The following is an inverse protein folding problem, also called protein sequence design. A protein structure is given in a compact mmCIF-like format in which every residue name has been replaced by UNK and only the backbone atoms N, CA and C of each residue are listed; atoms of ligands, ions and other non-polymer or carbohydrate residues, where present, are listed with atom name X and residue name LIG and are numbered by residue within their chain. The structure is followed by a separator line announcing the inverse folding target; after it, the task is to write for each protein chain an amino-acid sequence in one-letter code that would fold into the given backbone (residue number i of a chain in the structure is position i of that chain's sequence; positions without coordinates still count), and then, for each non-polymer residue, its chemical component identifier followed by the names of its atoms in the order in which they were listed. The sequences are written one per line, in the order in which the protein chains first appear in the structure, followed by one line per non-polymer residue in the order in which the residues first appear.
data_IF_312019497903
#
_entry.id   IF_312019497903
#
_cell.length_a   1.000
_cell.length_b   1.000
_cell.length_c   1.000
_cell.angle_alpha   90.00
_cell.angle_beta   90.00
_cell.angle_gamma   90.00
#
_symmetry.space_group_name_H-M   'P 1'
#
loop_
_entity.id
_entity.type
_entity.pdbx_description
1 polymer ?
#
# COMPACT_ATOMS: atom_id res chain seq x y z
N UNK A 1 -0.89 -7.39 -25.10
CA UNK A 1 -0.89 -6.24 -25.11
C UNK A 1 0.03 -5.20 -25.99
N UNK A 2 1.33 -5.78 -26.52
CA UNK A 2 1.81 -4.58 -27.49
C UNK A 2 1.27 -4.45 -28.65
N UNK A 3 0.50 -5.41 -29.32
CA UNK A 3 -0.68 -5.14 -30.33
C UNK A 3 -1.65 -4.50 -30.42
N UNK A 4 -2.42 -4.02 -28.69
CA UNK A 4 -3.48 -3.23 -28.09
C UNK A 4 -2.33 -2.12 -27.90
N UNK A 5 -1.20 -1.40 -28.37
CA UNK A 5 -0.82 -0.43 -27.92
C UNK A 5 -0.34 -0.27 -26.06
N UNK A 6 -0.70 -1.15 -25.21
CA UNK A 6 -0.54 -1.26 -24.11
C UNK A 6 0.69 -1.19 -23.56
N UNK A 7 1.39 -0.28 -23.30
CA UNK A 7 2.40 -0.31 -22.76
C UNK A 7 2.96 -0.36 -20.85
N UNK A 8 2.03 -0.08 -20.50
CA UNK A 8 2.06 -1.13 -18.70
C UNK A 8 1.47 -1.77 -18.67
N UNK A 9 1.91 -2.65 -17.47
CA UNK A 9 1.44 -4.02 -17.09
C UNK A 9 1.70 -3.57 -15.81
N UNK A 10 0.64 -3.55 -14.69
CA UNK A 10 0.61 -3.85 -13.43
C UNK A 10 0.43 -5.16 -12.76
N UNK A 11 0.97 -5.70 -11.91
CA UNK A 11 0.94 -7.50 -11.02
C UNK A 11 0.69 -6.80 -9.84
N UNK A 12 -0.41 -7.66 -9.08
CA UNK A 12 -0.97 -7.05 -7.89
C UNK A 12 0.04 -8.42 -7.64
N UNK A 13 0.72 -8.30 -6.52
CA UNK A 13 1.23 -9.68 -5.59
C UNK A 13 0.53 -9.66 -4.51
N UNK A 14 0.16 -9.37 -3.22
CA UNK A 14 -0.42 -9.10 -2.03
C UNK A 14 -1.77 -8.47 -2.29
N UNK A 15 -2.44 -9.53 -1.29
CA UNK A 15 -3.36 -9.41 -0.79
C UNK A 15 -4.43 -9.95 0.54
N UNK A 16 -5.47 -10.03 0.99
CA UNK A 16 -6.26 -10.64 1.96
C UNK A 16 -5.53 -12.24 1.75
N UNK A 17 -6.44 -12.56 0.67
CA UNK A 17 -6.16 -14.04 0.57
C UNK A 17 -4.57 -14.83 -0.13
N UNK A 18 -3.85 -13.86 -0.34
CA UNK A 18 -2.47 -14.32 -0.63
C UNK A 18 -1.36 -13.29 -0.81
N UNK A 19 -0.07 -13.83 -0.77
CA UNK A 19 1.32 -13.21 -0.64
C UNK A 19 1.78 -14.20 -1.79
N UNK A 20 1.98 -13.62 -3.49
CA UNK A 20 1.74 -14.48 -4.51
C UNK A 20 3.65 -14.66 -5.61
N UNK A 21 4.01 -13.69 -4.86
CA UNK A 21 5.53 -13.63 -5.35
C UNK A 21 6.51 -14.27 -3.80
N UNK A 22 7.99 -14.97 -4.71
CA UNK A 22 9.09 -15.66 -3.57
C UNK A 22 9.01 -14.58 -3.06
N UNK A 23 9.67 -14.65 -1.46
CA UNK A 23 10.06 -13.75 -0.58
C UNK A 23 11.41 -14.32 0.13
N UNK A 24 12.17 -13.79 0.05
CA UNK A 24 13.38 -14.40 0.68
C UNK A 24 13.63 -13.19 2.71
N UNK A 25 13.22 -12.22 2.26
CA UNK A 25 12.89 -11.18 3.55
C UNK A 25 12.37 -12.15 4.64
N UNK A 26 11.09 -12.55 4.09
CA UNK A 26 10.31 -13.62 5.29
C UNK A 26 9.43 -14.83 4.41
N UNK A 27 10.27 -15.74 4.21
CA UNK A 27 9.09 -16.86 3.24
C UNK A 27 7.80 -17.29 4.29
N UNK A 28 7.61 -17.19 5.69
CA UNK A 28 6.30 -17.23 5.48
C UNK A 28 5.20 -16.68 5.54
N UNK A 29 4.86 -15.61 5.23
CA UNK A 29 3.95 -15.26 4.57
C UNK A 29 3.91 -15.77 2.92
N UNK A 30 4.32 -16.32 2.08
CA UNK A 30 4.62 -16.93 0.66
C UNK A 30 3.05 -17.75 1.04
N UNK A 31 2.56 -17.42 0.22
CA UNK A 31 1.22 -18.35 -0.49
C UNK A 31 1.91 -19.63 -0.81
N UNK A 32 0.98 -20.65 -0.89
CA UNK A 32 1.35 -22.19 -1.86
C UNK A 32 1.48 -22.25 -2.92
N UNK A 33 0.80 -20.89 -3.95
CA UNK A 33 1.01 -20.88 -5.20
C UNK A 33 1.26 -19.58 -5.36
N UNK A 34 2.42 -19.08 -5.95
CA UNK A 34 3.18 -17.81 -5.94
C UNK A 34 3.88 -17.93 -7.50
N UNK A 35 4.71 -16.80 -7.82
CA UNK A 35 5.85 -17.00 -8.59
C UNK A 35 7.52 -16.53 -8.27
N UNK A 36 8.06 -17.45 -8.75
CA UNK A 36 9.51 -17.22 -8.70
C UNK A 36 10.17 -16.00 -8.89
N UNK A 37 11.10 -15.74 -8.10
CA UNK A 37 11.56 -14.42 -8.60
C UNK A 37 12.24 -14.56 -10.01
N UNK A 38 12.87 -15.93 -10.59
CA UNK A 38 13.33 -16.53 -11.89
C UNK A 38 11.87 -16.15 -12.33
N UNK A 39 10.85 -16.80 -12.58
CA UNK A 39 9.82 -16.64 -13.51
C UNK A 39 9.15 -15.04 -13.26
N UNK A 40 9.59 -14.32 -12.43
CA UNK A 40 9.56 -12.52 -12.74
C UNK A 40 10.51 -12.28 -13.21
N UNK A 41 11.50 -12.33 -13.70
CA UNK A 41 12.58 -12.15 -14.03
C UNK A 41 12.20 -12.43 -15.68
N UNK A 42 11.51 -13.23 -15.81
CA UNK A 42 11.48 -13.76 -17.70
C UNK A 42 10.22 -12.88 -17.70
N UNK A 43 9.22 -12.54 -17.01
CA UNK A 43 8.02 -11.53 -17.58
C UNK A 43 8.83 -10.54 -17.67
N UNK A 44 9.75 -10.04 -17.02
CA UNK A 44 10.29 -8.72 -16.93
C UNK A 44 11.14 -8.65 -18.17
N UNK A 45 11.58 -9.49 -18.51
CA UNK A 45 12.85 -9.66 -19.96
C UNK A 45 11.88 -9.24 -21.22
N UNK A 46 10.94 -10.25 -21.06
CA UNK A 46 9.85 -10.25 -22.51
C UNK A 46 9.29 -9.19 -22.18
N UNK A 47 8.45 -8.36 -21.39
CA UNK A 47 7.70 -7.02 -21.06
C UNK A 47 9.07 -6.08 -21.84
N UNK A 48 10.30 -5.85 -21.47
CA UNK A 48 11.08 -5.62 -21.83
C UNK A 48 11.16 -5.14 -23.59
N UNK A 49 11.24 -6.50 -24.20
CA UNK A 49 10.94 -6.35 -25.37
C UNK A 49 10.29 -5.84 -26.50
N UNK A 50 9.10 -5.54 -25.82
CA UNK A 50 7.61 -4.73 -26.30
C UNK A 50 7.91 -3.56 -25.54
N UNK A 51 8.74 -2.88 -24.93
CA UNK A 51 8.41 -1.71 -24.17
C UNK A 51 7.26 -1.60 -23.11
N UNK A 52 6.87 -2.63 -22.34
CA UNK A 52 6.00 -2.58 -21.24
C UNK A 52 6.74 -2.42 -20.14
N UNK A 53 6.21 -1.48 -19.30
CA UNK A 53 6.65 -1.18 -18.06
C UNK A 53 5.62 -2.16 -17.09
N UNK A 54 6.44 -2.90 -16.23
CA UNK A 54 5.73 -3.48 -15.34
C UNK A 54 5.64 -3.45 -14.08
N UNK A 55 4.67 -2.86 -13.33
CA UNK A 55 4.43 -2.16 -12.00
C UNK A 55 4.08 -2.99 -10.84
N UNK A 56 5.11 -3.36 -9.71
CA UNK A 56 4.62 -4.31 -9.26
C UNK A 56 3.54 -3.53 -8.21
N UNK A 57 2.74 -4.43 -7.70
CA UNK A 57 1.50 -3.66 -6.44
C UNK A 57 1.98 -4.79 -5.60
N UNK A 58 1.96 -4.21 -4.13
CA UNK A 58 1.83 -4.55 -2.71
C UNK A 58 1.16 -3.53 -2.33
N UNK A 59 -0.18 -4.18 -1.22
CA UNK A 59 -0.78 -3.21 -0.55
C UNK A 59 0.04 -3.39 1.04
N UNK A 60 -0.57 -2.40 1.35
CA UNK A 60 -0.31 -1.64 2.67
C UNK A 60 -1.09 -0.22 2.58
N UNK A 61 -1.63 -0.06 4.41
CA UNK A 61 -1.74 -0.85 5.16
C UNK A 61 -2.57 -1.49 5.51
N UNK A 62 -3.95 -1.27 4.75
CA UNK A 62 -4.76 -2.34 4.04
C UNK A 62 -4.36 -3.73 3.35
N UNK A 63 -5.37 -4.86 3.42
CA UNK A 63 -4.82 -5.82 2.53
C UNK A 63 -3.47 -6.69 3.14
N UNK A 64 -3.72 -6.50 4.44
CA UNK A 64 -2.07 -7.59 4.72
C UNK A 64 -2.49 -8.52 5.48
N UNK A 65 -4.10 -9.38 5.51
CA UNK A 65 -4.40 -10.26 6.23
C UNK A 65 -3.06 -11.48 6.11
N UNK A 66 -2.80 -11.79 5.16
CA UNK A 66 -1.85 -13.00 4.57
C UNK A 66 -0.34 -12.63 5.63
N UNK A 67 0.33 -11.60 5.56
CA UNK A 67 1.03 -11.31 6.40
C UNK A 67 1.01 -11.52 7.92
N UNK A 68 -0.06 -10.47 8.15
CA UNK A 68 -0.55 -10.63 9.67
C UNK A 68 -0.62 -11.89 10.48
N UNK A 69 -1.31 -12.70 9.66
CA UNK A 69 -1.28 -14.36 9.79
C UNK A 69 0.11 -14.92 10.55
N UNK A 70 1.18 -14.39 9.45
CA UNK A 70 2.19 -14.61 10.37
C UNK A 70 2.92 -13.93 11.45
N UNK A 71 2.73 -13.02 11.34
CA UNK A 71 2.62 -11.74 12.17
C UNK A 71 1.69 -10.79 13.08
N UNK A 72 1.22 -11.49 13.21
CA UNK A 72 -0.21 -10.85 14.30
C UNK A 72 0.01 -10.01 15.18
N UNK A 73 1.62 -9.58 15.86
CA UNK A 73 1.95 -8.31 16.02
C UNK A 73 2.07 -6.85 15.44
N UNK A 74 1.85 -7.40 14.21
CA UNK A 74 2.22 -5.97 13.13
C UNK A 74 0.50 -5.67 12.99
N UNK A 75 -0.74 -5.86 13.71
CA UNK A 75 -2.05 -5.06 13.33
C UNK A 75 -2.08 -4.45 14.28
N UNK A 76 -2.83 -3.49 13.86
CA UNK A 76 -2.89 -2.28 14.34
C UNK A 76 -3.87 -2.75 15.89
N UNK A 77 -3.49 -2.20 17.33
CA UNK A 77 -3.58 -2.31 18.06
C UNK A 77 -5.13 -1.34 18.54
N UNK A 78 -5.62 -2.14 19.43
CA UNK A 78 -6.88 -1.03 19.81
C UNK A 78 -6.76 -0.73 21.29
N UNK A 79 -8.29 -0.06 22.05
CA UNK A 79 -7.55 0.84 22.65
C UNK A 79 -7.64 -0.84 24.35
N UNK A 80 -8.12 -2.11 24.08
CA UNK A 80 -7.75 -3.18 25.07
C UNK A 80 -6.17 -3.77 24.89
N UNK A 81 -5.51 -3.34 23.53
CA UNK A 81 -4.55 -4.02 23.31
C UNK A 81 -4.42 -5.12 22.46
N UNK A 82 -5.32 -5.32 22.03
CA UNK A 82 -5.45 -6.53 20.98
C UNK A 82 -5.57 -5.95 19.44
N UNK A 83 -4.92 -7.02 18.62
CA UNK A 83 -3.96 -7.14 17.34
C UNK A 83 -5.49 -7.10 16.45
N UNK A 84 -5.37 -5.58 15.13
CA UNK A 84 -6.55 -6.50 14.23
C UNK A 84 -5.80 -6.98 13.45
N UNK A 85 -6.67 -7.61 12.82
CA UNK A 85 -5.81 -8.97 11.87
C UNK A 85 -6.31 -8.43 10.51
N UNK A 86 -6.59 -7.50 10.22
CA UNK A 86 -6.48 -6.82 7.99
C UNK A 86 -5.65 -5.48 8.34
N UNK A 87 -5.59 -5.05 8.95
CA UNK A 87 -4.60 -3.94 9.16
C UNK A 87 -3.80 -3.28 9.90
N UNK A 88 -2.54 -2.99 8.75
CA UNK A 88 -1.12 -2.92 9.76
C UNK A 88 -0.89 -1.71 10.50
N UNK A 89 -0.19 -1.70 11.95
CA UNK A 89 -0.62 -0.62 13.01
C UNK A 89 0.34 0.10 12.30
N UNK A 90 0.23 1.24 11.54
CA UNK A 90 0.74 2.17 11.27
C UNK A 90 1.06 3.09 12.15
N UNK A 91 0.93 3.09 13.58
CA UNK A 91 1.80 3.74 14.65
C UNK A 91 2.84 2.75 15.67
N UNK A 92 2.97 1.83 14.91
CA UNK A 92 4.57 0.71 15.42
C UNK A 92 5.60 0.63 14.19
N UNK A 93 6.72 1.30 14.85
CA UNK A 93 7.85 1.53 13.92
C UNK A 93 8.28 -0.16 13.33
N UNK A 94 8.24 -0.67 14.14
CA UNK A 94 8.98 -2.49 13.57
C UNK A 94 7.49 -2.68 12.67
N UNK A 95 6.56 -2.67 12.79
CA UNK A 95 5.43 -2.89 11.63
C UNK A 95 5.61 -1.88 10.20
N UNK A 96 6.10 -1.05 10.37
CA UNK A 96 6.60 -0.07 8.96
C UNK A 96 7.62 -0.56 8.51
N UNK A 97 8.54 -0.81 9.50
CA UNK A 97 10.48 -0.86 9.00
C UNK A 97 10.11 -2.68 8.29
N UNK A 98 9.32 -3.27 9.35
CA UNK A 98 9.06 -4.68 8.13
C UNK A 98 8.47 -4.53 6.75
N UNK A 99 7.17 -3.67 6.61
CA UNK A 99 7.25 -3.57 5.22
C UNK A 99 7.88 -3.07 4.41
N UNK A 100 8.79 -1.99 5.09
CA UNK A 100 9.75 -1.26 3.85
C UNK A 100 10.89 -2.71 3.57
N UNK A 101 11.03 -3.76 4.83
CA UNK A 101 11.80 -4.62 4.12
C UNK A 101 11.76 -5.65 3.08
N UNK A 102 10.04 -5.82 2.91
CA UNK A 102 9.61 -6.33 1.67
C UNK A 102 9.94 -5.36 0.73
N UNK A 103 9.56 -3.97 0.43
CA UNK A 103 9.47 -3.19 -0.21
C UNK A 103 11.47 -3.39 -0.70
N UNK A 104 11.99 -2.78 -0.26
CA UNK A 104 13.32 -3.26 -0.26
C UNK A 104 13.69 -4.83 -1.65
N UNK A 105 13.56 -6.13 -0.81
CA UNK A 105 13.57 -7.08 -2.22
C UNK A 105 12.89 -6.90 -3.15
N UNK A 106 11.75 -6.16 -3.58
CA UNK A 106 10.78 -6.01 -4.66
C UNK A 106 11.43 -4.67 -5.33
N UNK A 107 11.58 -4.04 -5.08
CA UNK A 107 12.53 -3.08 -5.37
C UNK A 107 13.86 -3.20 -5.98
N UNK A 108 14.43 -3.97 -4.96
CA UNK A 108 15.30 -4.39 -6.55
C UNK A 108 15.17 -5.47 -7.37
N UNK A 109 14.00 -6.16 -7.33
CA UNK A 109 13.62 -7.39 -8.08
C UNK A 109 13.36 -6.83 -9.23
N UNK A 110 12.69 -5.63 -9.27
CA UNK A 110 11.69 -5.07 -10.10
C UNK A 110 12.71 -3.56 -10.54
N UNK A 111 14.50 -3.25 -10.67
CA UNK A 111 15.20 -2.40 -10.76
C UNK A 111 14.85 -1.74 -11.98
N UNK A 112 14.40 -2.55 -12.95
CA UNK A 112 14.03 -1.64 -14.45
C UNK A 112 12.90 -1.03 -14.88
N UNK A 113 11.57 -0.91 -14.06
CA UNK A 113 10.68 -1.09 -13.55
C UNK A 113 10.30 0.99 -13.34
N UNK A 114 9.56 1.87 -13.70
CA UNK A 114 9.55 3.32 -13.34
C UNK A 114 8.69 3.65 -12.23
N UNK A 115 7.99 2.52 -12.01
CA UNK A 115 7.00 2.81 -10.81
C UNK A 115 6.86 1.41 -9.92
N UNK A 116 6.30 2.27 -8.63
CA UNK A 116 6.25 1.19 -7.42
C UNK A 116 4.79 0.93 -7.03
N UNK A 117 3.59 0.16 -7.41
CA UNK A 117 2.50 0.54 -6.46
C UNK A 117 2.26 0.23 -4.87
N UNK A 118 2.14 0.82 -3.90
CA UNK A 118 2.44 0.47 -2.13
C UNK A 118 0.86 0.33 -1.62
N UNK A 119 -0.88 0.32 -2.90
CA UNK A 119 -1.40 0.41 -2.21
C UNK A 119 -1.95 1.38 -1.39
N UNK A 120 -2.82 1.61 -0.23
CA UNK A 120 -3.12 2.18 0.39
C UNK A 120 -4.61 2.68 0.47
N UNK A 121 -5.40 2.01 -0.11
CA UNK A 121 -6.77 1.38 0.04
C UNK A 121 -7.39 0.72 0.99
N UNK A 122 -8.54 1.01 1.62
CA UNK A 122 -9.20 -0.15 2.44
C UNK A 122 -8.77 -0.48 3.68
N UNK A 123 -8.11 0.92 4.42
CA UNK A 123 -7.28 0.27 5.42
C UNK A 123 -8.64 -0.42 6.71
N UNK A 124 -9.01 0.15 6.84
CA UNK A 124 -10.41 -0.35 7.68
C UNK A 124 -11.88 0.24 7.42
N UNK A 125 -13.05 -0.72 7.82
CA UNK A 125 -14.23 0.01 7.33
C UNK A 125 -14.72 1.10 8.53
N UNK A 126 -14.52 2.56 7.85
CA UNK A 126 -14.26 3.64 8.88
C UNK A 126 -15.62 4.02 9.48
N UNK A 127 -16.85 3.71 8.16
CA UNK A 127 -18.25 3.81 9.12
C UNK A 127 -18.55 3.23 10.04
N UNK A 128 -18.32 2.18 9.95
CA UNK A 128 -18.49 1.17 11.57
C UNK A 128 -17.37 0.27 12.59
N UNK A 129 -18.04 -0.13 13.24
CA UNK A 129 -17.55 -1.29 14.26
C UNK A 129 -16.62 -2.29 13.64
N UNK A 130 -15.24 -2.70 13.77
CA UNK A 130 -14.86 -2.00 14.90
C UNK A 130 -13.86 -1.18 15.02
N UNK A 131 -13.74 -0.38 14.26
CA UNK A 131 -13.00 0.95 14.05
C UNK A 131 -13.66 2.13 14.60
N UNK A 132 -14.79 2.42 14.48
CA UNK A 132 -15.48 4.27 15.10
C UNK A 132 -15.29 3.24 17.16
N UNK A 133 -15.28 2.13 17.07
CA UNK A 133 -15.63 1.69 18.55
C UNK A 133 -14.29 1.66 19.34
N UNK A 134 -13.48 0.76 18.74
CA UNK A 134 -11.97 0.41 19.28
C UNK A 134 -10.66 1.26 18.63
N UNK A 135 -11.16 1.86 17.42
CA UNK A 135 -9.38 1.94 16.65
C UNK A 135 -9.34 3.60 16.44
N UNK A 136 -10.42 4.16 16.56
CA UNK A 136 -10.68 5.50 15.80
C UNK A 136 -9.71 6.15 16.85
N UNK A 137 -10.56 6.25 18.03
CA UNK A 137 -9.83 7.13 19.29
C UNK A 137 -8.20 6.50 19.66
N UNK A 138 -7.93 5.65 19.48
CA UNK A 138 -6.30 5.43 19.18
C UNK A 138 -5.74 5.57 18.28
N UNK A 139 -5.59 5.88 17.24
CA UNK A 139 -5.26 6.52 16.32
C UNK A 139 -5.78 8.40 15.98
N UNK A 140 -6.52 8.86 16.72
CA UNK A 140 -7.12 10.10 16.99
C UNK A 140 -5.76 10.60 18.32
N UNK A 141 -6.03 9.89 18.98
CA UNK A 141 -5.15 10.35 20.20
C UNK A 141 -3.24 9.88 19.46
N UNK A 142 -3.41 9.58 19.04
CA UNK A 142 -2.12 9.16 18.45
C UNK A 142 -1.44 10.56 16.88
N UNK A 143 -2.88 10.49 16.69
CA UNK A 143 -2.62 12.12 15.42
C UNK A 143 -2.26 13.38 16.27
N UNK A 144 -2.90 13.47 17.15
CA UNK A 144 -2.65 14.66 18.34
C UNK A 144 -1.18 14.82 19.03
N UNK A 145 -0.66 13.58 19.49
CA UNK A 145 0.53 13.73 19.53
C UNK A 145 1.49 13.43 19.11
N UNK A 146 1.37 12.62 17.48
CA UNK A 146 2.54 13.25 16.80
C UNK A 146 2.64 14.36 15.93
N UNK A 147 1.19 14.90 15.62
CA UNK A 147 1.22 16.33 14.81
C UNK A 147 0.39 17.73 15.29
N UNK A 148 -0.18 17.31 16.29
CA UNK A 148 -0.63 18.33 17.36
C UNK A 148 -2.37 18.40 17.40
N UNK A 149 -2.63 19.53 17.97
CA UNK A 149 -4.40 19.78 18.00
C UNK A 149 -4.89 19.60 16.93
N UNK A 150 -6.55 19.19 16.13
CA UNK A 150 -7.14 19.16 15.08
C UNK A 150 -6.54 18.28 14.42
N UNK A 151 -5.60 17.66 14.22
CA UNK A 151 -5.04 16.33 13.52
C UNK A 151 -6.16 15.24 14.09
N UNK A 152 -6.40 14.39 13.38
CA UNK A 152 -7.07 13.04 13.13
C UNK A 152 -6.75 11.70 12.59
N UNK A 153 -7.54 10.68 13.42
CA UNK A 153 -7.11 9.38 12.11
C UNK A 153 -6.56 9.18 11.10
N UNK A 154 -7.63 10.25 10.03
CA UNK A 154 -7.10 10.21 8.88
C UNK A 154 -5.62 10.82 8.31
N UNK A 155 -5.21 11.59 9.06
CA UNK A 155 -3.75 12.42 8.90
C UNK A 155 -2.68 11.00 9.33
N UNK A 156 -3.26 10.50 10.14
CA UNK A 156 -2.74 8.75 10.62
C UNK A 156 -2.25 8.25 9.12
N UNK A 157 -3.15 7.77 8.78
CA UNK A 157 -3.29 6.95 7.50
C UNK A 157 -2.22 7.25 6.08
N UNK A 158 -2.93 9.05 5.97
CA UNK A 158 -2.18 10.14 5.12
C UNK A 158 -0.91 10.12 5.10
N UNK A 159 -0.24 10.46 6.55
CA UNK A 159 1.07 10.04 7.28
C UNK A 159 2.13 8.71 6.80
N UNK A 160 1.24 7.84 6.79
CA UNK A 160 2.35 6.85 6.45
C UNK A 160 2.18 6.31 5.21
N UNK A 161 1.06 6.50 4.61
CA UNK A 161 1.68 6.99 2.78
C UNK A 161 2.38 7.32 2.34
N UNK A 162 2.13 8.68 2.65
CA UNK A 162 2.86 9.73 2.10
C UNK A 162 4.76 9.21 2.64
N UNK A 163 5.44 8.96 4.22
CA UNK A 163 6.01 8.10 4.16
C UNK A 163 6.88 7.00 3.33
N UNK A 164 5.69 6.22 3.43
CA UNK A 164 5.74 5.54 2.36
C UNK A 164 6.47 5.64 1.14
N UNK A 165 6.03 6.35 0.67
CA UNK A 165 6.08 6.72 -1.14
C UNK A 165 6.93 7.49 -1.30
N UNK A 166 7.49 8.69 -0.09
CA UNK A 166 8.76 9.15 -0.21
C UNK A 166 10.04 8.48 -0.12
N UNK A 167 9.52 6.73 0.99
CA UNK A 167 10.78 6.27 0.84
C UNK A 167 11.37 5.36 -0.79
N UNK A 168 10.24 5.03 -1.46
CA UNK A 168 9.86 4.41 -2.33
C UNK A 168 10.34 5.52 -3.98
N UNK A 169 10.10 6.98 -3.45
CA UNK A 169 11.00 7.38 -4.57
C UNK A 169 11.85 7.94 -4.37
N UNK A 170 12.43 7.91 -3.21
CA UNK A 170 13.71 7.72 -3.05
C UNK A 170 15.06 6.49 -3.13
N UNK A 171 14.08 5.56 -3.68
CA UNK A 171 15.11 4.22 -4.37
C UNK A 171 14.84 4.25 -6.00
N UNK A 172 13.99 5.72 -6.23
CA UNK A 172 13.95 5.87 -7.97
C UNK A 172 12.94 5.80 -8.15
N UNK A 173 11.39 4.92 -7.88
CA UNK A 173 10.65 4.45 -8.40
C UNK A 173 9.21 5.70 -8.45
N UNK A 174 8.28 5.76 -9.18
CA UNK A 174 7.28 6.99 -9.30
C UNK A 174 5.95 6.48 -8.28
N UNK A 175 5.72 6.73 -6.78
CA UNK A 175 5.24 5.86 -6.08
C UNK A 175 3.72 5.82 -6.42
N UNK A 176 3.42 4.39 -6.60
CA UNK A 176 1.36 4.97 -6.99
C UNK A 176 1.11 4.45 -5.93
N UNK A 177 -0.34 4.88 -6.04
CA UNK A 177 -1.02 4.70 -5.00
C UNK A 177 -2.75 4.34 -5.66
N UNK A 178 -3.84 3.43 -5.07
CA UNK A 178 -5.44 3.94 -4.67
C UNK A 178 -5.68 5.10 -4.26
N UNK A 179 -6.48 5.99 -4.73
CA UNK A 179 -7.05 7.29 -4.05
C UNK A 179 -7.89 7.15 -3.25
N UNK A 180 -8.40 6.17 -2.20
CA UNK A 180 -9.62 6.38 -1.19
C UNK A 180 -8.83 6.02 -0.45
N UNK A 181 -7.55 5.73 -0.25
CA UNK A 181 -6.59 5.46 0.96
C UNK A 181 -6.42 7.36 1.32
N UNK A 182 -6.44 8.21 0.38
CA UNK A 182 -6.10 9.73 0.34
C UNK A 182 -6.70 10.82 0.30
N UNK A 183 -8.12 10.60 -0.54
CA UNK A 183 -9.06 10.74 -1.07
C UNK A 183 -10.31 10.36 -0.12
N UNK A 184 -11.29 11.45 0.60
CA UNK A 184 -12.28 11.22 0.83
C UNK A 184 -13.43 11.82 0.83
N UNK A 185 -13.17 12.35 -0.15
CA UNK A 185 -14.34 13.60 -0.73
C UNK A 185 -14.65 15.03 -0.05
N UNK A 186 -14.88 15.85 -0.50
CA UNK A 186 -15.45 17.02 -0.23
C UNK A 186 -16.38 17.22 0.92
N UNK A 187 -17.53 16.34 1.08
CA UNK A 187 -17.86 16.04 2.37
C UNK A 187 -17.81 15.53 3.67
N UNK A 188 -16.73 14.44 3.71
CA UNK A 188 -16.28 13.34 3.93
C UNK A 188 -15.81 13.98 5.16
N UNK A 189 -15.21 15.83 5.49
CA UNK A 189 -14.72 15.79 6.13
C UNK A 189 -15.16 16.56 7.67
N UNK A 190 -15.26 15.52 8.82
CA UNK A 190 -15.05 15.70 9.76
C UNK A 190 -14.20 16.44 10.72
N UNK A 191 -14.40 18.02 10.24
CA UNK A 191 -13.67 18.76 11.11
C UNK A 191 -11.72 19.02 11.03
N UNK A 192 -10.99 18.19 10.33
CA UNK A 192 -9.34 18.02 10.58
C UNK A 192 -9.59 18.26 8.90
N UNK A 193 -8.68 19.17 8.23
CA UNK A 193 -7.67 18.81 7.23
C UNK A 193 -7.46 17.66 6.85
N UNK A 194 -7.07 16.96 6.60
CA UNK A 194 -5.95 15.80 6.11
C UNK A 194 -4.70 16.88 5.65
N UNK A 195 -4.14 17.49 6.47
CA UNK A 195 -2.62 18.27 5.75
C UNK A 195 -2.34 17.57 5.27
N UNK A 196 -1.63 16.46 5.76
CA UNK A 196 -0.60 15.56 4.95
C UNK A 196 -0.80 15.02 3.52
N UNK A 197 -2.45 14.66 3.24
CA UNK A 197 -1.99 14.57 1.59
C UNK A 197 -2.05 15.44 0.81
N UNK A 198 -2.36 16.64 1.16
CA UNK A 198 -2.17 17.97 0.39
C UNK A 198 -0.94 18.21 -0.26
N UNK A 199 0.22 18.02 1.10
CA UNK A 199 1.68 17.99 0.65
C UNK A 199 2.84 17.35 -0.18
N UNK A 200 1.59 16.46 -0.99
CA UNK A 200 1.80 15.26 -2.07
C UNK A 200 1.93 14.96 -2.99
N UNK A 201 0.57 15.80 -3.20
CA UNK A 201 -0.28 15.25 -4.77
C UNK A 201 0.68 16.30 -5.59
N UNK A 202 1.80 16.43 -5.95
CA UNK A 202 2.81 16.88 -7.04
C UNK A 202 3.38 15.62 -6.94
N UNK A 203 3.73 14.27 -6.20
CA UNK A 203 4.30 13.30 -6.35
C UNK A 203 4.05 12.25 -6.64
N UNK A 204 2.11 12.21 -6.66
CA UNK A 204 1.57 11.16 -6.83
C UNK A 204 0.92 11.22 -8.22
N UNK A 205 0.88 10.13 -8.74
CA UNK A 205 -0.02 10.00 -10.32
C UNK A 205 -0.88 9.20 -9.62
N UNK A 206 -1.87 10.01 -8.92
CA UNK A 206 -3.46 9.54 -8.54
C UNK A 206 -4.39 8.63 -9.54
N UNK A 207 -3.73 7.24 -9.92
CA UNK A 207 -4.52 6.70 -10.95
C UNK A 207 -5.99 6.51 -10.91
N UNK A 208 -6.83 7.86 -11.56
CA UNK A 208 -8.25 7.74 -11.53
C UNK A 208 -8.51 6.57 -12.21
N UNK A 209 -8.73 5.26 -11.93
CA UNK A 209 -9.25 4.32 -12.58
C UNK A 209 -10.57 3.82 -11.81
N UNK A 210 -11.55 3.96 -12.33
CA UNK A 210 -13.13 3.09 -11.96
C UNK A 210 -12.63 1.60 -11.79
N UNK A 211 -13.15 1.01 -11.04
CA UNK A 211 -13.04 -0.01 -10.23
C UNK A 211 -13.45 -1.21 -11.33
N UNK A 212 -12.08 -1.76 -11.99
CA UNK A 212 -12.49 -3.23 -12.22
C UNK A 212 -12.04 -4.05 -11.36
N UNK A 213 -12.34 -4.74 -10.37
CA UNK A 213 -11.57 -5.69 -9.84
C UNK A 213 -10.39 -6.92 -9.88
N UNK A 214 -10.74 -6.77 -11.51
CA UNK A 214 -9.73 -7.72 -12.07
C UNK A 214 -8.67 -7.23 -13.63
N UNK A 215 -7.38 -6.78 -13.39
CA UNK A 215 -6.76 -6.67 -14.67
C UNK A 215 -7.13 -5.19 -14.77
N UNK A 216 -6.03 -4.26 -13.92
CA UNK A 216 -6.64 -2.53 -14.32
C UNK A 216 -5.51 -2.19 -15.45
N UNK A 217 -5.91 -1.51 -16.36
CA UNK A 217 -5.06 -0.92 -17.82
C UNK A 217 -5.18 0.37 -17.06
N UNK A 218 -3.88 0.99 -17.38
CA UNK A 218 -3.78 2.24 -17.27
C UNK A 218 -3.22 2.47 -18.61
N UNK A 219 -4.42 3.46 -19.29
CA UNK A 219 -3.67 4.20 -20.48
C UNK A 219 -2.62 5.48 -19.49
N UNK A 220 -1.75 5.10 -20.24
CA UNK A 220 -0.67 6.62 -19.95
C UNK A 220 -0.10 7.20 -21.13
N UNK A 221 -1.00 8.72 -20.76
CA UNK A 221 -0.50 9.14 -22.36
C UNK A 221 0.98 9.87 -22.64
#
# INVERSE_FOLDING_TARGET
MSYMKMNALQIHFSENMGFRIECETDPSIVSDQYLTKTEVREILAEAKKYGINVIPSFDSPGHVDQILKAHPEYGQVNTSGNHYKSGLDVTNPEAIAYIRSLYDEYMDLFEGSTDFHIGGDEYMEFDRAPFTTEYKSVLNSYAVKKYGQGYIWKDVIAGYINDLAEYVHNRGFTPRIWNDGVYYGENSYEGAQNKNAWLYWNWFLVTNVMEFKYCKFTNIH
#
